data_IF_883849363858
#
_entry.id   IF_883849363858
#
_cell.length_a   1.000
_cell.length_b   1.000
_cell.length_c   1.000
_cell.angle_alpha   90.00
_cell.angle_beta   90.00
_cell.angle_gamma   90.00
#
_symmetry.space_group_name_H-M   'P 1'
#
loop_
_entity.id
_entity.type
_entity.pdbx_description
1 polymer ?
#
# COMPACT_ATOMS: atom_id res chain seq x y z
N UNK A 1 -9.02 3.55 -6.79
CA UNK A 1 -9.36 4.79 -7.92
C UNK A 1 -10.56 4.11 -9.20
N UNK A 2 -10.37 3.29 -10.01
CA UNK A 2 -11.63 2.89 -10.92
C UNK A 2 -12.69 2.48 -10.46
N UNK A 3 -12.45 2.06 -9.21
CA UNK A 3 -14.36 1.53 -8.81
C UNK A 3 -15.01 2.16 -7.64
N UNK A 4 -13.85 3.91 -7.19
CA UNK A 4 -14.57 4.92 -7.24
C UNK A 4 -15.61 5.94 -8.03
N UNK A 5 -14.99 5.99 -9.30
CA UNK A 5 -15.23 6.52 -10.63
C UNK A 5 -16.66 5.64 -11.23
N UNK A 6 -17.13 4.17 -10.32
CA UNK A 6 -18.27 3.98 -10.84
C UNK A 6 -19.53 3.83 -9.41
N UNK A 7 -19.09 4.93 -8.68
CA UNK A 7 -20.10 5.15 -7.24
C UNK A 7 -20.20 3.93 -6.43
N UNK A 8 -19.05 2.69 -6.17
CA UNK A 8 -18.96 2.14 -5.65
C UNK A 8 -19.02 2.56 -4.11
N UNK A 9 -19.74 1.57 -3.03
CA UNK A 9 -19.92 2.36 -1.87
C UNK A 9 -18.71 1.97 -0.91
N UNK A 10 -18.47 2.86 0.23
CA UNK A 10 -17.68 2.33 1.07
C UNK A 10 -17.67 1.29 1.59
N UNK A 11 -18.35 0.71 1.83
CA UNK A 11 -18.48 -0.94 2.25
C UNK A 11 -18.08 -2.04 1.36
N UNK A 12 -18.26 -1.54 0.10
CA UNK A 12 -17.73 -2.27 -0.69
C UNK A 12 -16.26 -2.59 -1.17
N UNK A 13 -15.80 -0.88 -0.39
CA UNK A 13 -14.16 -0.55 -1.16
C UNK A 13 -13.88 -1.20 -0.19
N UNK A 14 -13.52 -1.26 1.42
CA UNK A 14 -13.50 -2.16 2.24
C UNK A 14 -13.77 -3.43 2.15
N UNK A 15 -14.54 -4.07 1.36
CA UNK A 15 -14.13 -5.63 0.70
C UNK A 15 -13.52 -5.63 -0.23
N UNK A 16 -13.29 -4.79 -0.86
CA UNK A 16 -12.24 -4.77 -1.72
C UNK A 16 -10.54 -4.79 -1.21
N UNK A 17 -10.49 -3.79 -0.08
CA UNK A 17 -9.20 -3.28 0.36
C UNK A 17 -8.61 -4.99 1.16
N UNK A 18 -9.56 -5.97 1.46
CA UNK A 18 -8.66 -7.19 1.71
C UNK A 18 -8.04 -7.82 0.58
N UNK A 19 -7.98 -7.24 -0.79
CA UNK A 19 -6.79 -7.91 -1.70
C UNK A 19 -5.31 -7.49 -0.96
N UNK A 20 -5.24 -6.57 -0.33
CA UNK A 20 -4.08 -6.30 -0.16
C UNK A 20 -3.80 -6.89 1.36
N UNK A 21 -4.25 -8.03 2.03
CA UNK A 21 -4.44 -8.65 3.56
C UNK A 21 -2.97 -10.56 3.19
N UNK A 22 -2.90 -10.54 2.03
CA UNK A 22 -2.08 -11.28 1.64
C UNK A 22 -0.39 -10.80 2.46
N UNK A 23 -0.48 -9.88 2.13
CA UNK A 23 0.92 -9.17 2.53
C UNK A 23 1.19 -9.39 3.92
N UNK A 24 -0.24 -9.05 4.60
CA UNK A 24 -0.67 -9.09 6.31
C UNK A 24 -0.59 -10.76 6.78
N UNK A 25 -0.63 -11.67 5.87
CA UNK A 25 -0.50 -12.66 6.20
C UNK A 25 0.73 -14.14 5.83
N UNK A 26 1.02 -13.43 5.26
CA UNK A 26 2.54 -13.99 4.27
C UNK A 26 3.87 -14.81 5.53
N UNK A 27 3.27 -14.14 6.27
CA UNK A 27 4.32 -15.05 7.31
C UNK A 27 3.65 -16.04 8.03
N UNK A 28 2.66 -16.85 7.39
CA UNK A 28 2.03 -17.82 7.41
C UNK A 28 2.38 -18.92 6.82
N UNK A 29 2.88 -18.65 5.50
CA UNK A 29 4.08 -19.70 4.40
C UNK A 29 5.37 -19.50 4.29
N UNK A 30 5.46 -18.18 4.60
CA UNK A 30 7.14 -17.89 4.75
C UNK A 30 7.93 -19.16 4.94
N UNK A 31 8.30 -19.65 5.86
CA UNK A 31 8.88 -20.65 6.51
C UNK A 31 8.52 -21.98 5.43
N UNK A 32 7.64 -22.03 4.68
CA UNK A 32 7.32 -23.25 3.34
C UNK A 32 8.33 -22.70 2.28
N UNK A 33 8.56 -21.25 1.76
CA UNK A 33 9.29 -20.53 0.85
C UNK A 33 10.83 -20.91 0.58
N UNK A 34 11.04 -20.33 2.89
CA UNK A 34 12.57 -20.35 2.91
C UNK A 34 12.79 -22.32 2.71
N UNK A 35 12.55 -23.59 3.00
CA UNK A 35 12.73 -24.58 3.49
C UNK A 35 12.38 -25.58 2.06
N UNK A 36 11.39 -25.27 1.22
CA UNK A 36 11.18 -26.36 -0.06
C UNK A 36 12.12 -25.54 -1.47
N UNK A 37 13.10 -26.15 -1.48
CA UNK A 37 13.50 -25.89 -2.64
C UNK A 37 14.44 -26.88 -3.98
N UNK A 38 14.47 -26.42 -5.04
CA UNK A 38 15.05 -27.43 -5.42
C UNK A 38 16.22 -27.12 -5.61
N UNK A 39 17.55 -28.21 -5.21
CA UNK A 39 19.11 -27.97 -4.96
C UNK A 39 19.90 -27.30 -6.82
N UNK A 40 19.28 -27.67 -7.86
CA UNK A 40 20.09 -27.78 -8.93
C UNK A 40 19.53 -26.59 -9.21
N UNK A 41 18.41 -25.97 -9.08
CA UNK A 41 17.59 -24.84 -9.35
C UNK A 41 17.99 -23.51 -9.07
N UNK A 42 18.42 -23.70 -7.43
CA UNK A 42 18.26 -22.41 -6.33
C UNK A 42 17.28 -22.29 -5.40
N UNK A 43 17.61 -22.11 -4.24
CA UNK A 43 16.77 -21.67 -3.52
C UNK A 43 15.66 -20.65 -3.28
N UNK A 44 16.16 -19.32 -4.01
CA UNK A 44 15.28 -18.08 -4.07
C UNK A 44 14.52 -18.14 -5.99
N UNK A 45 15.31 -19.43 -6.55
CA UNK A 45 14.67 -19.25 -7.87
C UNK A 45 13.66 -20.23 -7.61
N UNK A 46 13.70 -20.98 -7.30
CA UNK A 46 12.32 -22.23 -7.15
C UNK A 46 11.34 -21.71 -6.65
N UNK A 47 11.35 -20.63 -5.91
CA UNK A 47 9.94 -19.75 -5.40
C UNK A 47 9.55 -18.92 -6.73
N UNK A 48 10.50 -18.14 -7.01
CA UNK A 48 10.32 -17.05 -7.57
C UNK A 48 9.88 -17.16 -8.76
N UNK A 49 10.49 -18.01 -9.78
CA UNK A 49 10.26 -18.07 -11.18
C UNK A 49 8.89 -18.73 -11.59
N UNK A 50 8.40 -19.79 -10.67
CA UNK A 50 7.23 -20.21 -10.67
C UNK A 50 6.20 -19.28 -10.75
N UNK A 51 6.33 -18.63 -9.36
CA UNK A 51 5.17 -17.54 -8.54
C UNK A 51 5.35 -16.21 -10.25
N UNK A 52 6.24 -15.73 -10.36
CA UNK A 52 6.32 -14.57 -11.40
C UNK A 52 5.44 -15.21 -13.00
N UNK A 53 6.00 -16.75 -13.04
CA UNK A 53 4.61 -17.43 -14.27
C UNK A 53 3.48 -17.55 -14.20
N UNK A 54 3.23 -17.86 -12.71
CA UNK A 54 1.43 -17.47 -12.79
C UNK A 54 0.93 -16.51 -12.24
N UNK A 55 1.79 -15.20 -11.99
CA UNK A 55 1.28 -13.98 -12.20
C UNK A 55 1.46 -13.75 -13.70
N UNK A 56 1.69 -14.18 -14.56
CA UNK A 56 1.92 -13.71 -15.86
C UNK A 56 0.76 -14.54 -16.51
N UNK A 57 0.63 -15.58 -16.30
CA UNK A 57 -0.48 -16.29 -16.51
C UNK A 57 -1.89 -15.82 -15.68
N UNK A 58 -1.99 -15.38 -14.65
CA UNK A 58 -3.32 -14.82 -14.34
C UNK A 58 -3.46 -13.05 -14.70
N UNK A 59 -2.95 -13.19 -15.10
CA UNK A 59 -2.82 -11.34 -15.88
C UNK A 59 -3.00 -11.57 -17.51
N UNK A 60 -2.77 -12.67 -18.35
CA UNK A 60 -2.98 -12.88 -19.38
C UNK A 60 -4.33 -13.08 -19.45
N UNK A 61 -5.57 -14.10 -18.41
CA UNK A 61 -6.01 -14.77 -18.73
C UNK A 61 -6.89 -13.61 -18.20
N UNK A 62 -6.90 -12.76 -17.03
CA UNK A 62 -7.41 -11.54 -16.86
C UNK A 62 -7.60 -10.52 -17.39
N UNK A 63 -6.69 -10.40 -19.01
CA UNK A 63 -6.99 -9.51 -19.64
C UNK A 63 -8.44 -9.91 -20.90
N UNK A 64 -8.61 -10.77 -20.77
CA UNK A 64 -9.55 -11.43 -21.63
C UNK A 64 -10.81 -11.74 -21.18
N UNK A 65 -10.79 -11.79 -19.64
CA UNK A 65 -12.45 -11.74 -19.03
C UNK A 65 -12.40 -10.14 -18.11
N UNK A 66 -11.16 -9.40 -18.12
CA UNK A 66 -11.49 -8.25 -17.25
C UNK A 66 -12.50 -7.42 -17.34
N UNK A 67 -13.53 -7.13 -18.20
CA UNK A 67 -14.11 -6.43 -19.03
C UNK A 67 -15.69 -7.02 -18.22
N UNK A 68 -15.96 -8.16 -18.59
CA UNK A 68 -17.06 -8.79 -17.89
C UNK A 68 -16.92 -8.88 -16.33
N UNK A 69 -16.05 -9.19 -15.49
CA UNK A 69 -15.85 -8.94 -14.60
C UNK A 69 -16.26 -7.63 -13.72
N UNK A 70 -15.62 -6.31 -14.55
CA UNK A 70 -16.15 -5.09 -14.08
C UNK A 70 -17.86 -4.72 -14.72
N UNK A 71 -18.12 -5.58 -15.04
CA UNK A 71 -19.62 -5.68 -15.54
C UNK A 71 -20.14 -4.75 -16.44
N UNK A 72 -19.26 -4.41 -17.71
CA UNK A 72 -19.55 -3.54 -18.96
C UNK A 72 -20.46 -4.30 -19.81
N UNK A 73 -20.53 -5.79 -19.34
CA UNK A 73 -21.34 -7.17 -20.38
C UNK A 73 -22.76 -7.02 -19.92
N UNK A 74 -23.20 -6.51 -18.71
CA UNK A 74 -24.40 -6.54 -18.77
C UNK A 74 -25.47 -5.36 -18.19
N UNK A 75 -26.88 -5.39 -18.87
CA UNK A 75 -27.52 -4.06 -18.77
C UNK A 75 -27.73 -3.48 -17.05
N UNK A 76 -27.25 -4.14 -16.46
CA UNK A 76 -27.48 -4.35 -14.89
C UNK A 76 -26.30 -2.95 -14.27
N UNK A 77 -24.64 -3.17 -14.61
CA UNK A 77 -23.77 -2.36 -14.52
C UNK A 77 -23.23 -2.65 -13.40
N UNK A 78 -23.60 -3.69 -12.80
CA UNK A 78 -23.21 -4.30 -11.18
C UNK A 78 -22.04 -5.22 -11.07
N UNK A 79 -21.21 -4.00 -10.71
CA UNK A 79 -19.83 -5.16 -10.49
C UNK A 79 -19.68 -5.80 -9.38
N UNK A 80 -19.37 -7.30 -9.85
CA UNK A 80 -19.47 -8.29 -8.47
C UNK A 80 -18.23 -8.02 -7.82
N UNK A 81 -18.31 -7.22 -6.61
CA UNK A 81 -16.99 -6.79 -5.78
C UNK A 81 -16.65 -8.00 -4.99
N UNK A 82 -16.96 -9.18 -4.83
CA UNK A 82 -16.88 -10.01 -4.00
C UNK A 82 -16.05 -11.24 -5.18
N UNK A 83 -16.05 -11.70 -6.30
CA UNK A 83 -15.74 -12.38 -7.30
C UNK A 83 -14.06 -11.25 -7.71
N UNK A 84 -14.27 -9.92 -7.91
CA UNK A 84 -13.29 -9.18 -7.86
C UNK A 84 -12.24 -9.17 -6.69
N UNK A 85 -12.71 -9.19 -5.52
CA UNK A 85 -11.86 -9.38 -4.36
C UNK A 85 -11.23 -10.63 -4.24
N UNK A 86 -12.18 -11.71 -4.03
CA UNK A 86 -11.51 -13.21 -4.44
C UNK A 86 -10.39 -13.13 -5.36
N UNK A 87 -10.21 -12.65 -6.66
CA UNK A 87 -9.66 -12.32 -8.12
C UNK A 87 -7.91 -11.87 -7.64
N UNK A 88 -8.24 -10.78 -7.17
CA UNK A 88 -7.16 -10.02 -7.50
C UNK A 88 -6.71 -10.43 -5.64
N UNK A 89 -7.37 -11.19 -4.94
CA UNK A 89 -6.73 -11.35 -3.43
C UNK A 89 -5.53 -12.88 -3.71
N UNK A 90 -6.01 -13.86 -4.72
CA UNK A 90 -5.13 -14.80 -5.02
C UNK A 90 -4.33 -13.97 -6.17
N UNK A 91 -4.17 -13.18 -6.83
CA UNK A 91 -2.97 -12.81 -7.51
C UNK A 91 -2.08 -12.15 -6.51
N UNK A 92 -2.66 -11.35 -5.63
CA UNK A 92 -1.78 -10.31 -4.28
C UNK A 92 -1.31 -11.73 -3.37
N UNK A 93 -1.64 -12.96 -3.58
CA UNK A 93 -0.96 -14.23 -2.45
C UNK A 93 0.51 -14.63 -3.23
N UNK A 94 0.20 -14.18 -5.06
CA UNK A 94 1.01 -14.67 -5.47
C UNK A 94 2.23 -13.85 -5.48
N UNK A 95 1.89 -12.78 -5.75
CA UNK A 95 3.03 -11.52 -5.18
C UNK A 95 3.50 -11.38 -3.60
N UNK A 96 2.89 -11.44 -2.60
CA UNK A 96 3.16 -11.81 -1.34
C UNK A 96 4.56 -13.18 -1.00
N UNK A 97 3.96 -13.66 -2.32
CA UNK A 97 4.83 -14.78 -2.07
C UNK A 97 6.36 -14.70 -2.94
N UNK A 98 6.36 -14.10 -3.65
CA UNK A 98 7.10 -13.69 -4.74
C UNK A 98 8.15 -12.05 -3.57
N UNK A 99 7.12 -11.61 -3.14
CA UNK A 99 7.71 -10.98 -2.50
C UNK A 99 8.99 -11.62 -1.15
N UNK A 100 8.32 -12.64 -0.94
CA UNK A 100 8.96 -13.36 0.49
C UNK A 100 10.70 -13.86 -0.49
N UNK A 101 10.29 -14.58 -1.67
CA UNK A 101 11.60 -14.55 -2.05
C UNK A 101 12.36 -13.78 -2.48
N UNK A 102 11.99 -13.01 -2.85
CA UNK A 102 13.05 -11.45 -3.42
C UNK A 102 13.77 -10.58 -2.19
N UNK A 103 12.91 -10.85 -0.75
CA UNK A 103 13.38 -9.95 0.30
C UNK A 103 14.65 -10.82 0.73
N UNK A 104 13.83 -12.46 0.75
CA UNK A 104 15.24 -13.61 1.38
C UNK A 104 16.32 -13.47 0.24
N UNK A 105 16.11 -13.11 -1.19
CA UNK A 105 17.52 -12.84 -2.01
C UNK A 105 17.98 -11.94 -2.00
N UNK A 106 17.49 -11.10 -1.46
CA UNK A 106 18.02 -9.48 -1.52
C UNK A 106 19.28 -9.35 -0.40
N UNK A 107 18.80 -10.17 0.72
CA UNK A 107 20.19 -10.24 1.89
C UNK A 107 21.06 -10.77 1.22
N UNK A 108 20.90 -12.47 0.53
CA UNK A 108 22.07 -12.97 0.14
C UNK A 108 23.23 -11.91 -0.80
N UNK A 109 22.10 -11.09 -2.01
CA UNK A 109 22.98 -11.44 -2.89
C UNK A 109 23.82 -9.59 -3.07
N UNK A 110 23.31 -9.07 -1.54
CA UNK A 110 24.17 -8.06 -1.35
C UNK A 110 25.85 -8.21 -0.66
N UNK A 111 26.72 -7.58 -0.23
CA UNK A 111 28.02 -7.75 0.62
C UNK A 111 27.10 -7.25 1.65
N UNK A 112 27.41 -7.61 3.30
CA UNK A 112 26.97 -7.10 4.62
C UNK A 112 27.37 -5.14 4.24
N UNK A 113 28.08 -4.68 4.06
CA UNK A 113 28.14 -3.42 3.88
C UNK A 113 27.36 -2.48 3.36
N UNK A 114 26.54 -3.32 2.20
CA UNK A 114 25.70 -2.68 1.57
C UNK A 114 23.90 -3.01 1.82
N UNK A 115 24.05 -4.13 2.90
CA UNK A 115 22.90 -4.84 3.08
C UNK A 115 21.54 -3.88 3.45
N UNK A 116 22.12 -2.60 3.48
CA UNK A 116 20.77 -1.62 3.93
C UNK A 116 20.19 -0.75 2.92
N UNK A 117 21.31 -0.81 1.73
CA UNK A 117 20.40 -0.61 0.33
C UNK A 117 19.64 -1.58 -0.30
N UNK A 118 19.14 -3.09 0.16
CA UNK A 118 18.21 -3.76 0.34
C UNK A 118 16.93 -2.99 -0.19
N UNK A 119 17.23 -2.06 1.57
CA UNK A 119 15.62 -1.65 1.57
C UNK A 119 15.31 -0.16 0.90
N UNK A 120 16.55 0.11 0.02
CA UNK A 120 16.04 1.54 -0.44
C UNK A 120 15.55 1.07 -2.67
N UNK A 121 16.42 -0.18 -2.75
CA UNK A 121 16.36 -0.73 -3.87
C UNK A 121 14.52 -0.93 -3.59
N UNK A 122 14.44 -1.80 -2.86
CA UNK A 122 12.81 -2.10 -2.74
C UNK A 122 12.11 -0.80 -2.30
N UNK A 123 12.17 -0.12 -1.68
CA UNK A 123 11.31 0.96 -1.86
C UNK A 123 11.27 1.60 -3.18
N UNK A 124 12.32 2.07 -3.77
CA UNK A 124 12.79 2.87 -5.37
C UNK A 124 12.03 1.82 -6.10
N UNK A 125 11.96 0.66 -6.57
CA UNK A 125 11.18 -0.51 -7.18
C UNK A 125 10.20 -0.05 -7.21
N UNK A 126 9.11 -0.51 -5.55
CA UNK A 126 8.06 0.01 -5.28
C UNK A 126 7.34 1.37 -5.55
N UNK A 127 7.74 2.46 -5.46
CA UNK A 127 7.58 3.66 -6.20
C UNK A 127 7.58 3.42 -7.84
N UNK A 128 8.29 3.35 -8.41
CA UNK A 128 8.04 2.83 -9.94
C UNK A 128 7.16 1.84 -10.14
N UNK A 129 6.85 1.24 -9.60
CA UNK A 129 6.01 0.27 -9.76
C UNK A 129 4.37 0.73 -10.04
N UNK A 130 4.23 1.64 -8.54
CA UNK A 130 2.81 2.19 -8.49
C UNK A 130 2.39 3.05 -9.30
N UNK A 131 4.18 3.97 -9.97
CA UNK A 131 3.76 5.11 -10.26
C UNK A 131 3.16 4.57 -12.34
N UNK A 132 3.87 3.58 -12.36
CA UNK A 132 3.68 3.01 -13.80
C UNK A 132 2.05 2.00 -13.81
N UNK A 133 2.03 1.69 -12.55
CA UNK A 133 0.75 0.78 -12.16
C UNK A 133 -0.39 1.63 -12.25
N UNK A 134 -0.59 2.68 -11.37
CA UNK A 134 -1.33 3.50 -11.36
C UNK A 134 -1.92 4.84 -12.25
N UNK A 135 -0.97 5.77 -12.22
CA UNK A 135 -0.97 7.09 -12.39
C UNK A 135 -0.67 7.38 -14.39
N UNK A 136 0.10 6.40 -14.30
CA UNK A 136 0.55 6.18 -16.26
C UNK A 136 -0.36 5.24 -16.63
N UNK A 137 -1.45 4.33 -16.15
CA UNK A 137 -2.15 3.50 -16.46
C UNK A 137 -3.61 4.82 -15.92
N UNK A 138 -3.67 5.23 -15.29
CA UNK A 138 -4.91 5.84 -15.20
C UNK A 138 -4.89 7.20 -16.52
N UNK A 139 -3.40 8.01 -16.11
CA UNK A 139 -4.09 9.16 -17.60
C UNK A 139 -4.12 8.26 -19.18
N UNK A 140 -3.28 6.40 -19.53
CA UNK A 140 -3.52 6.87 -20.64
C UNK A 140 -5.05 5.97 -21.34
N UNK A 141 -5.53 5.53 -20.21
CA UNK A 141 -6.98 4.94 -20.05
C UNK A 141 -7.66 5.98 -20.09
N UNK A 142 -7.95 7.23 -19.24
CA UNK A 142 -8.81 8.18 -19.24
C UNK A 142 -8.71 8.87 -20.97
N UNK A 143 -9.94 9.09 -21.38
CA UNK A 143 -9.87 9.53 -22.77
C UNK A 143 -10.27 10.82 -22.85
N UNK A 144 -10.31 11.72 -21.58
CA UNK A 144 -10.37 12.91 -21.58
C UNK A 144 -8.83 13.65 -21.23
N UNK A 145 -7.99 13.05 -20.73
CA UNK A 145 -6.60 13.21 -20.32
C UNK A 145 -5.80 12.71 -21.78
N UNK A 146 -5.89 11.54 -22.70
CA UNK A 146 -5.61 11.94 -23.91
C UNK A 146 -6.05 12.83 -25.15
N UNK A 147 -7.46 12.76 -24.95
CA UNK A 147 -7.74 13.57 -25.77
C UNK A 147 -7.24 15.22 -25.60
N UNK A 148 -6.88 15.74 -24.53
CA UNK A 148 -6.60 17.11 -23.92
C UNK A 148 -5.15 17.37 -24.02
N UNK A 149 -4.54 16.27 -23.88
CA UNK A 149 -2.75 16.55 -23.52
C UNK A 149 -1.80 15.59 -24.93
N UNK A 150 -2.43 14.84 -25.42
CA UNK A 150 -1.71 13.57 -26.26
C UNK A 150 -2.08 13.46 -27.78
N UNK A 151 -3.45 13.76 -27.88
CA UNK A 151 -4.44 13.48 -29.28
C UNK A 151 -4.83 14.71 -29.86
N UNK A 152 -4.22 14.48 -31.21
CA UNK A 152 -4.89 16.18 -31.82
C UNK A 152 -6.26 15.60 -32.04
N UNK A 153 -7.07 14.55 -32.18
CA UNK A 153 -7.91 14.61 -32.48
C UNK A 153 -8.70 13.82 -31.91
N UNK A 154 -9.78 14.09 -31.25
CA UNK A 154 -10.71 13.28 -30.22
C UNK A 154 -11.24 12.10 -30.68
N UNK A 155 -11.07 11.13 -29.36
CA UNK A 155 -11.51 9.69 -29.97
C UNK A 155 -12.14 8.95 -28.65
N UNK A 156 -13.00 8.34 -28.40
CA UNK A 156 -14.14 7.69 -27.22
C UNK A 156 -12.97 6.95 -25.99
N UNK A 157 -12.24 6.85 -26.27
CA UNK A 157 -11.48 5.52 -25.49
C UNK A 157 -9.90 5.83 -24.94
N UNK A 158 -9.41 5.63 -24.16
CA UNK A 158 -7.90 5.89 -23.84
C UNK A 158 -6.97 5.35 -24.87
N UNK A 159 -5.55 5.54 -24.89
CA UNK A 159 -5.01 4.83 -25.74
C UNK A 159 -4.71 3.60 -25.32
N UNK A 160 -4.91 3.56 -23.96
CA UNK A 160 -4.67 1.69 -23.45
C UNK A 160 -5.58 1.37 -22.65
N UNK A 161 -6.56 0.35 -22.84
CA UNK A 161 -7.33 -0.74 -22.01
C UNK A 161 -6.94 -0.90 -20.96
N UNK A 162 -7.71 -1.25 -19.98
CA UNK A 162 -7.56 -2.32 -18.79
C UNK A 162 -6.79 -3.41 -19.32
N UNK A 163 -7.57 -4.23 -20.32
CA UNK A 163 -7.35 -5.04 -21.06
C UNK A 163 -6.18 -5.67 -21.14
N UNK A 164 -5.62 -4.18 -22.32
CA UNK A 164 -4.41 -4.32 -23.25
C UNK A 164 -3.32 -4.01 -21.83
N UNK A 165 -3.28 -3.44 -20.99
CA UNK A 165 -2.52 -3.03 -19.95
C UNK A 165 -1.95 -4.62 -19.03
N UNK A 166 -2.90 -5.43 -19.10
CA UNK A 166 -2.70 -6.36 -18.10
C UNK A 166 -2.35 -7.43 -19.46
N UNK A 167 -2.77 -7.72 -20.44
CA UNK A 167 -1.96 -8.10 -21.24
C UNK A 167 -0.50 -7.74 -21.68
N UNK A 168 0.07 -6.70 -21.61
CA UNK A 168 1.61 -6.00 -22.20
C UNK A 168 1.79 -6.80 -20.39
N UNK A 169 1.45 -6.71 -19.57
CA UNK A 169 2.52 -6.72 -17.97
C UNK A 169 2.26 -8.09 -18.01
N UNK A 170 1.14 -8.80 -18.67
CA UNK A 170 1.62 -10.40 -18.93
C UNK A 170 2.93 -11.28 -19.47
N UNK A 171 3.32 -10.26 -20.27
CA UNK A 171 4.38 -10.47 -21.44
C UNK A 171 5.45 -10.46 -20.76
N UNK A 172 5.67 -8.63 -19.88
CA UNK A 172 6.70 -8.28 -19.62
C UNK A 172 7.00 -9.34 -18.40
N UNK A 173 6.07 -9.85 -17.60
CA UNK A 173 5.95 -11.26 -16.72
C UNK A 173 6.93 -12.32 -17.47
N UNK A 174 6.25 -12.73 -18.27
CA UNK A 174 6.78 -14.28 -18.86
C UNK A 174 8.14 -13.63 -19.35
N UNK A 175 8.57 -12.60 -20.40
CA UNK A 175 10.04 -12.09 -20.55
C UNK A 175 11.14 -12.47 -19.53
N UNK A 176 10.72 -11.16 -18.70
CA UNK A 176 11.44 -10.86 -17.78
C UNK A 176 11.58 -11.86 -16.77
N UNK A 177 10.92 -12.94 -16.56
CA UNK A 177 11.11 -14.05 -15.33
C UNK A 177 11.92 -14.99 -16.09
N UNK A 178 11.42 -15.39 -17.81
CA UNK A 178 12.44 -16.23 -18.60
C UNK A 178 14.26 -15.66 -18.04
N UNK A 179 14.43 -14.43 -18.51
CA UNK A 179 15.26 -13.31 -18.63
C UNK A 179 16.20 -13.57 -17.15
N UNK A 180 15.67 -13.48 -16.06
CA UNK A 180 16.13 -13.88 -14.69
C UNK A 180 16.40 -15.30 -14.26
N UNK A 181 15.24 -16.44 -15.38
CA UNK A 181 15.71 -17.93 -14.71
C UNK A 181 17.05 -18.47 -15.63
N UNK A 182 17.33 -17.26 -16.67
CA UNK A 182 18.25 -18.03 -17.72
C UNK A 182 19.96 -17.17 -17.08
N UNK A 183 19.65 -16.14 -16.79
CA UNK A 183 20.93 -15.19 -17.00
C UNK A 183 21.43 -15.62 -15.35
N UNK A 184 21.15 -15.48 -14.07
CA UNK A 184 21.00 -15.20 -12.68
C UNK A 184 21.09 -16.59 -12.35
N UNK A 185 22.30 -16.67 -12.31
CA UNK A 185 22.63 -18.02 -11.15
C UNK A 185 22.79 -17.49 -10.18
N UNK A 186 22.15 -18.66 -9.10
CA UNK A 186 22.30 -18.93 -7.94
C UNK A 186 23.52 -19.41 -6.84
N UNK A 187 24.35 -19.11 -6.15
CA UNK A 187 25.40 -19.64 -5.62
C UNK A 187 24.60 -20.12 -4.63
N UNK A 188 25.69 -22.06 -4.31
CA UNK A 188 24.99 -22.19 -2.84
C UNK A 188 25.68 -21.34 -1.82
N UNK A 189 24.50 -21.01 -0.96
CA UNK A 189 24.80 -20.42 0.60
C UNK A 189 25.74 -21.13 1.67
N UNK A 190 26.86 -21.03 1.71
CA UNK A 190 27.56 -21.67 2.32
C UNK A 190 27.26 -21.94 4.41
N UNK A 191 26.39 -21.02 4.12
CA UNK A 191 26.15 -20.84 5.51
C UNK A 191 24.81 -21.11 6.01
N UNK A 192 24.05 -21.62 5.30
CA UNK A 192 22.70 -22.39 5.33
C UNK A 192 22.78 -23.67 5.37
N UNK A 193 22.20 -24.22 6.59
CA UNK A 193 22.32 -26.24 7.00
C UNK A 193 21.22 -26.46 5.52
N UNK A 194 21.83 -27.27 5.14
CA UNK A 194 20.59 -27.95 4.25
C UNK A 194 19.71 -29.13 4.99
N UNK A 195 20.26 -29.10 5.81
CA UNK A 195 19.22 -30.09 6.57
C UNK A 195 18.07 -29.65 7.60
N UNK A 196 17.88 -28.24 7.67
CA UNK A 196 17.01 -27.83 8.36
C UNK A 196 15.72 -28.10 7.86
N UNK A 197 14.64 -28.53 8.92
CA UNK A 197 13.60 -28.88 8.79
C UNK A 197 12.67 -27.32 8.56
N UNK A 198 11.24 -28.23 7.46
CA UNK A 198 10.03 -27.20 8.01
C UNK A 198 9.55 -26.77 8.79
N UNK A 199 9.47 -27.80 10.10
CA UNK A 199 9.41 -27.32 11.56
C UNK A 199 9.94 -26.68 11.88
N UNK A 200 11.50 -27.10 12.36
CA UNK A 200 12.29 -26.54 12.87
C UNK A 200 12.56 -24.84 12.60
N UNK A 201 11.86 -24.43 10.82
CA UNK A 201 11.98 -22.64 10.53
C UNK A 201 11.01 -22.52 11.31
N UNK A 202 9.63 -23.03 11.55
CA UNK A 202 8.78 -22.71 12.20
C UNK A 202 9.38 -22.75 13.60
N UNK A 203 9.82 -23.29 14.46
CA UNK A 203 9.94 -23.40 15.83
C UNK A 203 11.21 -21.95 16.14
N UNK A 204 12.10 -21.85 14.95
CA UNK A 204 12.91 -21.00 15.26
C UNK A 204 11.98 -19.82 15.32
N UNK A 205 11.19 -19.39 14.30
CA UNK A 205 10.49 -17.93 14.07
C UNK A 205 9.58 -18.13 15.41
N UNK A 206 9.08 -19.23 15.86
CA UNK A 206 8.11 -18.96 17.41
C UNK A 206 8.64 -18.44 18.54
N UNK A 207 10.51 -18.77 18.60
CA UNK A 207 10.98 -18.61 18.96
C UNK A 207 11.69 -17.37 19.05
N UNK A 208 11.83 -16.45 17.81
CA UNK A 208 12.18 -15.41 17.67
C UNK A 208 10.93 -14.31 17.83
N UNK A 209 9.78 -15.07 17.53
CA UNK A 209 8.41 -13.74 17.98
C UNK A 209 8.05 -13.70 19.76
N UNK A 210 8.97 -14.65 20.14
CA UNK A 210 9.02 -14.75 21.95
C UNK A 210 10.16 -14.02 22.03
N UNK A 211 10.98 -13.35 21.52
CA UNK A 211 11.43 -12.08 22.26
C UNK A 211 10.99 -10.88 22.57
N UNK A 212 11.16 -10.25 23.89
CA UNK A 212 10.92 -9.32 24.19
C UNK A 212 10.62 -7.97 23.25
N UNK A 213 12.16 -7.78 22.71
CA UNK A 213 12.24 -6.92 21.88
C UNK A 213 11.22 -7.02 20.69
N UNK A 214 11.38 -8.09 19.99
CA UNK A 214 10.54 -8.27 18.89
C UNK A 214 9.07 -8.09 18.96
N UNK A 215 8.54 -8.67 20.39
CA UNK A 215 6.92 -8.38 20.63
C UNK A 215 7.11 -7.41 21.07
N UNK A 216 7.69 -6.66 21.51
CA UNK A 216 7.83 -5.16 22.11
C UNK A 216 7.48 -3.73 21.05
N UNK A 217 8.06 -4.50 19.41
CA UNK A 217 8.74 -3.86 18.48
C UNK A 217 7.02 -4.31 17.20
N UNK A 218 6.79 -5.27 17.48
CA UNK A 218 5.45 -5.73 16.31
C UNK A 218 4.35 -4.92 17.18
N UNK A 219 4.44 -5.04 18.36
CA UNK A 219 3.08 -3.76 18.82
C UNK A 219 3.19 -2.13 18.50
N UNK A 220 4.77 -2.19 18.23
CA UNK A 220 4.65 -0.83 17.35
C UNK A 220 4.68 -0.36 16.22
N UNK A 221 4.75 -1.45 15.24
CA UNK A 221 4.50 -1.70 13.70
C UNK A 221 2.67 -1.92 13.83
N UNK A 222 2.28 -2.77 14.70
CA UNK A 222 0.26 -2.63 14.24
C UNK A 222 -0.01 -1.12 15.06
N UNK A 223 0.37 -0.29 15.75
CA UNK A 223 -0.30 0.49 16.31
C UNK A 223 0.15 1.96 15.95
N UNK A 224 1.55 2.18 15.18
CA UNK A 224 1.41 3.33 14.60
C UNK A 224 1.29 4.19 13.61
N UNK A 225 0.88 3.62 13.24
CA UNK A 225 0.24 4.15 12.07
C UNK A 225 -1.57 4.38 12.09
N UNK A 226 -2.18 3.73 12.46
CA UNK A 226 -2.80 4.37 13.03
C UNK A 226 -3.53 5.90 13.35
N UNK A 227 -2.32 6.75 13.81
CA UNK A 227 -2.67 7.99 13.48
C UNK A 227 -3.14 8.57 11.94
N UNK A 228 -2.99 7.78 10.85
CA UNK A 228 -2.91 8.69 9.73
C UNK A 228 -3.45 7.80 8.39
N UNK A 229 -4.33 6.57 9.18
CA UNK A 229 -5.03 5.78 8.43
C UNK A 229 -6.62 6.41 7.83
N UNK A 230 -7.08 7.21 8.36
CA UNK A 230 -8.15 8.21 8.07
C UNK A 230 -7.95 8.96 7.08
N UNK A 231 -6.22 9.99 6.71
CA UNK A 231 -6.00 10.62 6.06
C UNK A 231 -5.73 9.83 4.65
N UNK A 232 -4.66 8.99 5.28
CA UNK A 232 -3.88 7.92 3.46
C UNK A 232 -5.15 7.27 2.68
N UNK A 233 -6.59 6.78 3.88
CA UNK A 233 -7.30 6.18 2.99
C UNK A 233 -8.51 7.05 2.34
N UNK A 234 -8.83 7.81 2.99
CA UNK A 234 -10.28 8.71 2.91
C UNK A 234 -10.18 9.96 1.81
N UNK A 235 -8.41 10.70 2.12
CA UNK A 235 -8.50 12.08 1.86
C UNK A 235 -9.00 11.59 0.09
N UNK A 236 -8.07 10.90 -0.52
CA UNK A 236 -8.51 11.00 -2.13
C UNK A 236 -9.53 10.46 -2.29
N UNK A 237 -10.41 9.59 -1.51
CA UNK A 237 -12.47 9.74 -2.11
C UNK A 237 -13.07 11.05 -1.57
N UNK A 238 -12.56 11.65 -0.44
CA UNK A 238 -13.22 12.79 -0.32
C UNK A 238 -13.05 13.86 -1.42
N UNK A 239 -11.75 13.86 -1.69
CA UNK A 239 -11.29 14.90 -2.58
C UNK A 239 -12.18 15.43 -4.32
N UNK A 240 -12.51 13.31 -4.80
CA UNK A 240 -13.44 12.81 -5.69
C UNK A 240 -14.48 12.91 -5.37
N UNK A 241 -15.20 12.83 -4.44
CA UNK A 241 -17.09 13.11 -3.93
C UNK A 241 -17.27 14.64 -3.88
N UNK A 242 -15.75 15.76 -3.43
CA UNK A 242 -16.02 17.34 -3.76
C UNK A 242 -15.94 17.60 -4.75
N UNK A 243 -15.75 16.86 -5.76
CA UNK A 243 -16.20 16.94 -7.41
C UNK A 243 -15.00 16.93 -8.27
N UNK A 244 -13.65 16.47 -7.13
CA UNK A 244 -12.60 16.72 -8.05
C UNK A 244 -12.13 15.65 -9.36
N UNK A 245 -11.89 15.88 -10.34
CA UNK A 245 -11.87 14.63 -11.35
C UNK A 245 -10.42 13.78 -10.73
N UNK A 246 -10.99 12.41 -11.33
CA UNK A 246 -10.04 11.60 -10.80
C UNK A 246 -8.53 11.60 -11.64
N UNK A 247 -8.84 12.05 -13.01
CA UNK A 247 -7.71 12.21 -13.71
C UNK A 247 -6.41 13.53 -13.13
N UNK A 248 -7.12 14.91 -12.69
CA UNK A 248 -6.58 15.68 -11.91
C UNK A 248 -5.77 15.42 -10.64
N UNK A 249 -6.34 14.24 -10.05
CA UNK A 249 -5.95 13.81 -8.91
C UNK A 249 -4.60 12.80 -9.56
N UNK A 250 -4.74 12.02 -10.62
CA UNK A 250 -3.78 11.18 -11.06
C UNK A 250 -1.73 12.25 -11.29
N UNK A 251 -2.78 13.03 -12.24
CA UNK A 251 -1.35 14.08 -12.60
C UNK A 251 -0.80 15.11 -11.56
N UNK A 252 -1.42 15.15 -10.28
CA UNK A 252 -0.67 15.68 -9.32
C UNK A 252 0.71 14.85 -9.03
N UNK A 253 -0.05 12.83 -9.31
CA UNK A 253 1.04 12.52 -8.61
C UNK A 253 2.20 12.27 -9.94
N UNK A 254 2.03 12.81 -10.81
CA UNK A 254 3.16 13.48 -11.91
C UNK A 254 4.43 13.63 -11.42
N UNK A 255 4.13 14.84 -10.83
CA UNK A 255 5.78 16.04 -10.46
C UNK A 255 5.88 15.11 -9.60
N UNK A 256 5.70 14.32 -8.54
CA UNK A 256 5.79 14.30 -7.41
C UNK A 256 6.99 12.92 -7.67
N UNK A 257 6.89 12.09 -8.89
CA UNK A 257 7.79 10.58 -9.12
C UNK A 257 9.45 10.90 -8.88
N UNK A 258 9.62 12.12 -9.22
CA UNK A 258 11.02 12.63 -9.49
C UNK A 258 11.43 12.67 -7.55
N UNK A 259 11.00 13.00 -7.14
CA UNK A 259 10.54 13.55 -5.55
C UNK A 259 10.70 11.96 -5.02
N UNK A 260 9.80 11.16 -4.88
CA UNK A 260 9.81 9.53 -4.62
C UNK A 260 10.83 9.17 -4.93
N UNK A 261 11.45 8.51 -5.57
CA UNK A 261 12.44 8.12 -6.24
C UNK A 261 13.67 8.54 -5.56
N UNK A 262 14.06 10.14 -5.64
CA UNK A 262 15.10 10.65 -5.33
C UNK A 262 15.20 10.89 -3.60
N UNK A 263 14.13 11.30 -3.29
CA UNK A 263 14.20 11.65 -1.90
C UNK A 263 14.61 9.99 -1.18
N UNK A 264 14.10 9.27 -1.32
CA UNK A 264 14.94 8.01 -0.31
C UNK A 264 16.62 7.74 -0.80
N UNK A 265 16.79 8.42 -2.00
CA UNK A 265 18.05 8.10 -2.21
C UNK A 265 18.72 9.09 -1.29
N UNK A 266 18.49 10.64 -1.19
CA UNK A 266 19.11 11.36 -0.54
C UNK A 266 18.53 11.39 1.43
N UNK A 267 17.97 10.73 1.85
CA UNK A 267 17.49 10.72 2.82
C UNK A 267 18.22 9.35 3.36
N UNK A 268 18.28 8.26 3.35
CA UNK A 268 18.92 6.79 3.09
C UNK A 268 20.45 6.96 4.12
N UNK A 269 21.03 8.32 3.55
CA UNK A 269 22.43 8.68 4.27
C UNK A 269 22.20 8.96 5.78
N UNK A 270 20.99 9.39 6.18
CA UNK A 270 20.22 9.84 7.41
C UNK A 270 19.39 8.74 8.53
N UNK A 271 18.95 7.92 7.40
CA UNK A 271 17.95 6.53 7.71
C UNK A 271 18.66 5.47 7.68
N UNK A 272 19.81 5.17 7.44
CA UNK A 272 20.58 4.24 7.27
C UNK A 272 21.70 3.98 8.30
N UNK A 273 21.02 5.21 9.42
CA UNK A 273 22.38 5.71 10.11
C UNK A 273 22.27 4.88 11.33
N UNK A 274 22.97 4.79 12.59
CA UNK A 274 22.78 4.66 13.67
C UNK A 274 21.54 4.44 14.23
N UNK A 275 20.84 4.97 14.40
CA UNK A 275 19.74 5.19 15.20
C UNK A 275 18.35 5.60 14.11
N UNK A 276 18.17 4.73 13.02
CA UNK A 276 16.65 5.22 12.42
C UNK A 276 15.66 5.58 13.16
N UNK A 277 14.63 4.91 14.14
CA UNK A 277 13.93 4.79 14.68
C UNK A 277 13.77 6.35 14.96
N UNK A 278 14.90 7.07 15.44
CA UNK A 278 14.97 8.50 16.03
C UNK A 278 14.49 9.20 15.06
N UNK A 279 14.12 9.21 13.40
CA UNK A 279 14.33 9.97 12.65
C UNK A 279 12.33 9.46 12.30
N UNK A 280 11.76 8.13 12.29
CA UNK A 280 10.71 8.26 12.25
C UNK A 280 10.19 8.74 13.33
N UNK A 281 10.10 8.67 14.31
CA UNK A 281 9.84 9.52 15.51
C UNK A 281 9.72 11.14 15.45
N UNK A 282 10.39 11.39 15.08
CA UNK A 282 10.69 13.56 14.65
C UNK A 282 9.55 13.00 13.33
N UNK A 283 9.50 12.25 12.08
CA UNK A 283 8.79 12.81 11.07
C UNK A 283 7.46 12.27 11.40
N UNK A 284 6.40 11.30 12.46
CA UNK A 284 5.24 11.28 12.68
C UNK A 284 4.74 12.30 13.49
N UNK A 285 5.41 13.52 13.79
CA UNK A 285 3.91 14.93 14.47
C UNK A 285 4.21 15.39 13.29
N UNK A 286 4.61 15.70 12.45
CA UNK A 286 4.64 16.49 10.67
C UNK A 286 3.75 16.07 10.18
N UNK A 287 3.95 15.03 9.78
CA UNK A 287 3.06 13.64 9.09
C UNK A 287 1.60 13.85 9.83
N UNK A 288 1.79 14.05 11.32
CA UNK A 288 -0.10 14.59 11.64
C UNK A 288 -0.70 15.16 11.59
N UNK A 289 0.31 16.55 11.47
CA UNK A 289 -0.06 17.83 11.10
C UNK A 289 -0.49 18.09 9.94
N UNK A 290 0.32 17.30 9.08
CA UNK A 290 -0.01 17.81 7.57
C UNK A 290 -1.33 16.81 7.20
N UNK A 291 -1.97 15.46 8.19
CA UNK A 291 -3.44 15.07 8.24
C UNK A 291 -4.05 16.09 8.13
N UNK A 292 -4.21 16.90 9.27
CA UNK A 292 -5.26 17.63 9.90
C UNK A 292 -5.36 18.30 8.58
N UNK A 293 -4.58 19.43 8.38
CA UNK A 293 -4.20 20.35 7.03
C UNK A 293 -4.68 19.78 5.49
N UNK A 294 -4.76 18.25 5.57
CA UNK A 294 -5.52 17.53 4.43
C UNK A 294 -7.21 17.09 4.74
N UNK A 295 -7.46 17.07 6.21
CA UNK A 295 -8.93 17.68 6.44
C UNK A 295 -9.30 19.05 6.16
N UNK A 296 -8.61 20.16 6.49
CA UNK A 296 -8.84 21.00 6.06
C UNK A 296 -8.78 21.60 4.73
N UNK A 297 -8.20 20.86 3.96
CA UNK A 297 -8.00 21.47 1.88
C UNK A 297 -9.21 20.49 1.97
N UNK A 298 -9.85 19.11 2.39
CA UNK A 298 -11.23 18.56 1.65
C UNK A 298 -12.08 19.93 2.06
N UNK A 299 -12.23 20.47 3.52
CA UNK A 299 -13.11 21.18 3.75
C UNK A 299 -12.74 22.22 2.64
N UNK A 300 -12.06 22.90 2.22
CA UNK A 300 -11.81 24.21 1.45
C UNK A 300 -12.25 23.65 -0.43
N UNK A 301 -11.86 22.54 -0.72
CA UNK A 301 -12.86 22.25 -1.66
C UNK A 301 -14.10 22.18 -1.73
N UNK A 302 -14.50 21.83 -1.02
CA UNK A 302 -16.16 21.99 -1.12
C UNK A 302 -16.77 23.40 -1.40
N UNK A 303 -16.04 24.11 -0.51
CA UNK A 303 -16.45 25.60 -0.59
C UNK A 303 -15.76 26.50 -2.08
N UNK A 304 -14.85 25.95 -2.44
CA UNK A 304 -13.80 26.68 -3.36
C UNK A 304 -13.95 26.56 -4.69
N UNK A 305 -14.85 25.56 -5.09
CA UNK A 305 -15.53 25.06 -6.59
C UNK A 305 -15.94 25.77 -7.57
N UNK A 306 -15.70 26.32 -8.19
CA UNK A 306 -16.25 27.34 -9.12
C UNK A 306 -17.31 26.91 -10.06
N UNK A 307 -17.19 25.88 -10.70
CA UNK A 307 -17.40 24.95 -11.73
C UNK A 307 -17.97 23.48 -11.05
N UNK A 308 -18.39 22.38 -11.48
CA UNK A 308 -18.63 21.00 -11.36
C UNK A 308 -17.17 20.71 -12.13
N UNK A 309 -16.47 20.26 -11.64
CA UNK A 309 -14.85 19.48 -11.88
C UNK A 309 -13.59 21.45 -12.05
N UNK A 310 -14.22 21.81 -11.48
CA UNK A 310 -13.07 23.21 -11.98
C UNK A 310 -13.14 23.75 -10.23
N UNK A 311 -11.34 23.89 -9.69
CA UNK A 311 -11.08 24.78 -8.87
C UNK A 311 -10.11 25.89 -9.33
N UNK A 312 -10.00 26.67 -8.50
CA UNK A 312 -9.20 27.68 -8.48
C UNK A 312 -7.45 27.29 -8.52
N UNK A 313 -6.74 27.80 -9.74
CA UNK A 313 -5.31 27.47 -9.42
C UNK A 313 -4.72 27.69 -8.42
N UNK A 314 -4.81 28.40 -7.37
CA UNK A 314 -4.16 28.32 -6.12
C UNK A 314 -4.72 27.46 -5.06
N UNK A 315 -5.72 26.78 -5.34
CA UNK A 315 -6.17 25.16 -4.45
C UNK A 315 -5.33 24.31 -5.21
N UNK A 316 -4.89 23.81 -6.36
CA UNK A 316 -4.36 23.06 -7.03
C UNK A 316 -3.04 22.97 -6.40
N UNK A 317 -2.55 24.65 -6.58
CA UNK A 317 -0.68 24.81 -5.90
C UNK A 317 -0.63 24.69 -4.68
N UNK A 318 -1.79 24.80 -4.09
CA UNK A 318 -1.55 24.17 -2.17
C UNK A 318 -2.07 22.85 -2.08
N UNK A 319 -2.69 22.03 -2.64
CA UNK A 319 -2.98 20.58 -2.55
C UNK A 319 -1.52 19.83 -3.46
N UNK A 320 -0.83 20.67 -4.42
CA UNK A 320 0.34 20.24 -4.70
C UNK A 320 1.34 20.14 -3.59
N UNK A 321 1.32 21.33 -3.10
CA UNK A 321 3.25 21.29 -2.31
C UNK A 321 2.30 21.16 -1.03
N UNK A 322 1.35 20.70 -0.38
CA UNK A 322 0.60 19.85 0.77
C UNK A 322 0.90 18.45 0.62
N UNK A 323 0.86 17.62 -0.55
CA UNK A 323 1.09 16.68 -1.59
C UNK A 323 2.57 16.39 -1.10
N UNK A 324 3.37 17.13 -1.51
CA UNK A 324 4.82 17.31 -1.93
C UNK A 324 5.45 17.20 -0.45
N UNK A 325 5.26 17.96 0.21
CA UNK A 325 5.87 17.72 2.22
C UNK A 325 4.96 16.61 2.59
N UNK A 326 3.95 16.16 2.49
CA UNK A 326 3.37 14.49 2.90
C UNK A 326 4.34 13.65 2.34
N UNK A 327 4.42 13.87 1.43
CA UNK A 327 5.50 12.56 0.74
C UNK A 327 6.93 12.26 1.33
N UNK A 328 7.08 13.63 2.08
CA UNK A 328 8.64 13.71 2.50
C UNK A 328 8.77 12.88 3.68
N UNK A 329 7.65 12.99 4.38
CA UNK A 329 7.48 12.57 5.78
C UNK A 329 6.98 10.97 5.61
N UNK A 330 6.29 11.00 4.92
CA UNK A 330 5.85 9.45 4.70
C UNK A 330 6.98 8.45 4.28
N UNK A 331 8.07 9.44 3.22
CA UNK A 331 9.01 7.96 2.67
C UNK A 331 9.84 8.27 3.87
N UNK A 332 10.30 9.25 4.57
CA UNK A 332 11.32 9.31 5.94
C UNK A 332 10.58 8.15 6.83
N UNK A 333 9.30 7.85 7.27
CA UNK A 333 9.01 7.09 8.18
C UNK A 333 9.41 5.71 7.37
N UNK A 334 8.89 5.54 6.45
CA UNK A 334 9.05 4.27 5.50
C UNK A 334 10.37 3.43 5.58
N UNK A 335 11.00 4.49 4.77
CA UNK A 335 12.97 4.45 4.94
C UNK A 335 13.94 3.38 6.06
N UNK A 336 13.48 4.60 7.27
CA UNK A 336 13.49 3.99 8.33
C UNK A 336 13.27 2.74 8.77
N UNK A 337 12.08 2.79 9.14
CA UNK A 337 11.67 1.41 9.11
C UNK A 337 11.68 0.51 8.23
N UNK A 338 11.94 0.10 7.19
CA UNK A 338 12.62 -0.91 6.46
C UNK A 338 14.38 -0.77 6.74
N UNK A 339 14.80 0.43 6.90
CA UNK A 339 16.14 -0.03 7.21
C UNK A 339 16.54 -0.33 8.88
N UNK A 340 15.68 -0.29 9.82
CA UNK A 340 15.31 -0.88 10.73
C UNK A 340 15.57 -2.30 10.86
N UNK A 341 14.23 -2.72 10.27
CA UNK A 341 14.19 -4.15 9.92
C UNK A 341 14.94 -5.15 9.37
N UNK A 342 15.65 -4.54 8.74
CA UNK A 342 17.15 -4.76 8.03
C UNK A 342 18.01 -5.02 8.49
N UNK A 343 18.41 -4.03 9.59
CA UNK A 343 19.00 -3.68 10.53
C UNK A 343 19.31 -4.98 12.12
N UNK A 344 18.18 -5.22 12.26
CA UNK A 344 18.07 -6.35 13.43
C UNK A 344 17.47 -7.69 12.89
N UNK A 345 17.27 -7.56 11.19
CA UNK A 345 17.00 -9.29 11.19
C UNK A 345 18.61 -10.24 11.19
N UNK A 346 18.47 -11.10 11.65
CA UNK A 346 19.79 -12.12 11.71
C UNK A 346 20.13 -12.59 10.77
N UNK A 347 21.19 -12.47 9.97
CA UNK A 347 21.38 -12.96 8.37
C UNK A 347 21.03 -13.99 8.66
N UNK A 348 21.40 -15.14 9.71
CA UNK A 348 21.11 -16.45 9.40
C UNK A 348 20.12 -17.16 9.26
N UNK A 349 19.18 -16.42 9.62
CA UNK A 349 17.82 -16.41 9.82
C UNK A 349 16.53 -15.41 8.96
N UNK A 350 17.71 -14.80 8.32
CA UNK A 350 17.46 -13.25 8.12
C UNK A 350 16.17 -13.48 6.70
N UNK A 351 15.84 -14.32 6.22
CA UNK A 351 14.54 -14.34 5.05
C UNK A 351 13.41 -14.61 6.06
N UNK A 352 13.35 -15.26 6.97
CA UNK A 352 11.92 -15.20 7.42
C UNK A 352 11.51 -14.57 8.83
N UNK A 353 12.74 -14.01 9.25
CA UNK A 353 12.41 -12.65 10.16
C UNK A 353 12.38 -11.04 9.42
N UNK A 354 13.09 -11.23 8.37
CA UNK A 354 12.39 -9.91 7.92
C UNK A 354 11.33 -10.05 7.15
N UNK A 355 10.67 -11.08 7.02
CA UNK A 355 9.53 -11.41 6.43
C UNK A 355 8.41 -10.82 7.63
N UNK A 356 9.05 -11.22 9.08
CA UNK A 356 7.70 -11.01 9.97
C UNK A 356 7.59 -10.28 10.26
N UNK A 357 8.85 -9.36 10.62
CA UNK A 357 8.64 -7.89 10.38
C UNK A 357 8.20 -6.88 9.41
N UNK A 358 7.95 -7.12 8.21
CA UNK A 358 7.65 -6.78 6.89
C UNK A 358 6.15 -6.98 7.10
N UNK A 359 5.66 -8.30 7.72
CA UNK A 359 4.28 -8.78 7.61
C UNK A 359 3.58 -7.76 8.90
N UNK A 360 4.21 -7.67 9.25
CA UNK A 360 3.33 -7.05 10.87
C UNK A 360 3.48 -5.42 10.70
N UNK A 361 4.41 -5.12 10.13
CA UNK A 361 4.09 -3.40 9.44
C UNK A 361 3.13 -3.90 8.42
N UNK A 362 3.23 -4.21 7.48
CA UNK A 362 1.85 -4.11 6.54
C UNK A 362 0.88 -4.28 7.01
N UNK A 363 0.04 -5.51 8.18
CA UNK A 363 -0.85 -5.37 9.14
C UNK A 363 -1.22 -4.54 9.54
N UNK A 364 -0.46 -3.49 10.44
CA UNK A 364 -0.16 -2.19 10.96
C UNK A 364 -0.56 -0.93 9.62
N UNK A 365 -0.58 -1.12 8.97
CA UNK A 365 -0.85 -0.37 8.14
C UNK A 365 -2.84 -0.64 7.38
N UNK A 366 -3.05 -1.92 6.65
CA UNK A 366 -3.99 -2.58 6.17
C UNK A 366 -5.06 -2.44 7.23
N UNK A 367 -5.24 -2.95 8.53
CA UNK A 367 -6.27 -3.33 9.37
C UNK A 367 -6.77 -1.96 9.92
N UNK A 368 -5.96 -0.81 10.50
CA UNK A 368 -6.35 0.32 10.18
C UNK A 368 -7.11 1.36 9.20
N UNK A 369 -6.93 1.06 7.69
CA UNK A 369 -7.05 1.54 7.06
C UNK A 369 -8.54 0.84 6.53
N UNK A 370 -8.81 -0.14 6.58
CA UNK A 370 -9.77 -1.23 6.58
C UNK A 370 -10.83 -0.65 7.18
N UNK A 371 -10.75 0.10 8.25
CA UNK A 371 -11.31 0.00 9.87
C UNK A 371 -12.02 1.37 9.16
N UNK A 372 -11.02 2.66 9.07
CA UNK A 372 -11.55 3.73 8.85
C UNK A 372 -12.90 3.75 7.53
N UNK A 373 -12.66 3.07 6.20
CA UNK A 373 -13.25 2.76 5.18
C UNK A 373 -14.55 2.51 5.31
N UNK A 374 -14.70 1.34 6.83
CA UNK A 374 -15.99 0.72 6.90
C UNK A 374 -16.93 1.85 8.09
N UNK A 375 -16.14 2.31 9.00
CA UNK A 375 -16.26 3.09 10.15
C UNK A 375 -17.09 4.28 9.58
N UNK A 376 -16.38 4.88 8.62
CA UNK A 376 -16.49 6.33 7.94
C UNK A 376 -18.12 6.51 7.48
N UNK A 377 -18.83 5.36 7.00
CA UNK A 377 -20.34 5.40 7.05
C UNK A 377 -21.37 5.47 8.24
N UNK A 378 -20.51 4.84 9.11
CA UNK A 378 -21.69 4.65 10.66
C UNK A 378 -21.40 5.93 11.39
N UNK A 379 -20.31 6.79 11.12
CA UNK A 379 -20.18 7.84 11.82
C UNK A 379 -20.59 9.43 11.07
N UNK A 380 -21.29 9.08 9.97
CA UNK A 380 -21.35 10.38 8.69
C UNK A 380 -22.84 10.56 8.95
N UNK A 381 -23.17 11.42 9.13
CA UNK A 381 -24.59 12.22 9.63
C UNK A 381 -25.11 12.86 8.07
N UNK A 382 -25.89 12.33 7.82
CA UNK A 382 -26.05 12.62 6.32
C UNK A 382 -28.55 13.30 6.77
N UNK A 383 -28.71 14.12 6.13
CA UNK A 383 -30.03 15.28 6.57
C UNK A 383 -30.55 14.99 5.07
N UNK A 384 -32.32 14.79 5.23
CA UNK A 384 -33.10 14.97 3.52
C UNK A 384 -33.14 17.08 3.57
N UNK A 385 -32.62 17.53 2.72
CA UNK A 385 -33.20 18.93 2.96
C UNK A 385 -34.67 18.95 1.97
N UNK A 386 -35.16 19.36 1.86
CA UNK A 386 -36.63 20.21 1.48
C UNK A 386 -37.33 18.71 1.22
N UNK A 387 -37.33 18.06 1.83
CA UNK A 387 -38.44 16.22 1.83
C UNK A 387 -38.63 16.07 2.94
N UNK A 388 -38.90 14.81 3.01
CA UNK A 388 -38.78 13.65 4.45
C UNK A 388 -38.85 12.14 3.59
N UNK A 389 -37.95 12.05 5.18
CA UNK A 389 -37.15 10.82 4.73
C UNK A 389 -35.60 11.05 5.49
N UNK A 390 -35.12 9.15 5.91
CA UNK A 390 -33.56 9.29 6.20
C UNK A 390 -32.78 9.00 4.77
N UNK A 391 -31.78 9.33 5.43
CA UNK A 391 -30.31 9.68 4.27
C UNK A 391 -29.72 8.78 4.11
N UNK A 392 -29.76 7.40 5.47
CA UNK A 392 -28.84 6.96 5.90
C UNK A 392 -29.19 5.33 4.85
N UNK A 393 -30.14 5.29 5.07
CA UNK A 393 -30.42 3.81 3.95
C UNK A 393 -30.62 4.28 2.41
N UNK A 394 -30.94 2.87 1.69
CA UNK A 394 -30.76 3.98 0.20
C UNK A 394 -32.36 3.74 0.17
N UNK A 395 -33.03 2.92 0.99
CA UNK A 395 -34.67 3.23 0.39
C UNK A 395 -35.01 4.31 0.87
N UNK A 396 -34.69 4.96 2.24
CA UNK A 396 -34.54 6.29 2.92
C UNK A 396 -34.17 7.54 2.06
N UNK A 397 -32.72 7.17 1.19
CA UNK A 397 -32.58 8.31 0.26
C UNK A 397 -33.57 8.74 -1.24
N UNK A 398 -33.98 7.53 -1.20
CA UNK A 398 -35.22 7.33 -2.60
C UNK A 398 -36.08 7.69 -1.80
N UNK A 399 -36.59 7.38 -0.47
CA UNK A 399 -37.69 8.52 -0.01
C UNK A 399 -37.79 9.71 -0.09
N UNK A 400 -36.38 10.06 0.23
CA UNK A 400 -36.27 11.45 0.07
C UNK A 400 -35.97 12.07 -0.93
N UNK A 401 -35.43 11.79 -1.80
CA UNK A 401 -35.66 12.00 -3.58
C UNK A 401 -36.84 12.28 -4.14
N UNK A 402 -37.31 11.03 -3.93
CA UNK A 402 -39.17 10.94 -4.66
C UNK A 402 -39.96 11.93 -3.93
N UNK A 403 -39.78 12.71 -2.78
CA UNK A 403 -40.46 13.73 -2.27
C UNK A 403 -39.22 14.98 -2.37
N UNK A 404 -38.90 15.02 -3.60
CA UNK A 404 -38.75 16.49 -3.97
C UNK A 404 -36.78 16.85 -3.28
N UNK A 405 -36.80 16.01 -1.61
CA UNK A 405 -35.60 16.51 -1.46
C UNK A 405 -34.39 15.77 -1.75
N UNK A 406 -33.15 17.04 -1.24
CA UNK A 406 -32.06 16.31 -1.56
C UNK A 406 -30.87 16.13 -0.33
N UNK A 407 -30.35 14.92 -0.06
CA UNK A 407 -29.36 14.26 1.00
C UNK A 407 -28.21 14.91 1.18
N UNK A 408 -28.43 16.07 2.17
CA UNK A 408 -27.19 16.58 1.98
C UNK A 408 -26.31 16.15 3.40
N UNK A 409 -24.97 15.62 3.06
CA UNK A 409 -23.85 15.20 4.56
C UNK A 409 -24.24 16.75 5.49
N UNK A 410 -24.53 16.36 6.72
CA UNK A 410 -24.45 17.95 7.43
C UNK A 410 -23.19 17.59 8.09
N UNK A 411 -22.69 16.06 8.42
CA UNK A 411 -21.87 16.19 9.47
C UNK A 411 -20.96 14.96 8.63
N UNK A 412 -19.48 14.80 8.21
CA UNK A 412 -18.72 14.04 7.32
C UNK A 412 -17.76 13.25 8.69
N UNK A 413 -18.11 11.77 8.37
CA UNK A 413 -17.36 11.02 9.09
C UNK A 413 -16.15 10.83 9.32
N UNK A 414 -15.26 11.77 8.12
CA UNK A 414 -13.79 11.93 7.97
C UNK A 414 -13.14 12.65 9.17
N UNK A 415 -14.07 13.73 9.10
CA UNK A 415 -13.45 15.01 10.24
C UNK A 415 -13.20 14.48 11.01
N UNK A 416 -14.29 13.82 11.57
CA UNK A 416 -14.42 13.30 13.44
C UNK A 416 -13.19 11.93 13.11
N UNK A 417 -12.69 11.57 12.46
CA UNK A 417 -11.71 10.05 12.27
C UNK A 417 -10.50 10.53 11.81
N UNK A 418 -10.57 11.54 11.28
CA UNK A 418 -9.29 11.92 11.12
C UNK A 418 -8.28 12.77 13.00
N UNK A 419 -9.81 13.41 13.43
CA UNK A 419 -9.48 14.20 14.77
C UNK A 419 -9.19 12.91 16.01
N UNK A 420 -9.84 11.55 15.84
CA UNK A 420 -9.70 10.63 16.62
C UNK A 420 -8.30 9.76 16.18
N UNK A 421 -7.89 9.46 14.98
CA UNK A 421 -6.23 9.75 14.71
C UNK A 421 -5.44 10.33 15.14
N UNK A 422 -5.37 11.67 15.09
CA UNK A 422 -4.29 12.38 15.26
C UNK A 422 -4.29 12.22 17.00
N UNK A 423 -5.80 12.24 17.96
CA UNK A 423 -5.52 11.80 19.16
C UNK A 423 -4.90 10.76 19.54
N UNK A 424 -5.29 9.70 19.06
CA UNK A 424 -4.96 8.00 19.07
C UNK A 424 -3.21 8.58 19.00
N UNK A 425 -2.90 9.12 17.70
CA UNK A 425 -1.50 9.35 17.17
C UNK A 425 -0.43 9.95 18.53
N UNK A 426 -0.95 11.22 19.00
CA UNK A 426 -0.41 11.83 20.20
C UNK A 426 0.03 11.18 21.42
N UNK A 427 -1.29 10.55 21.71
CA UNK A 427 -1.02 9.04 23.03
C UNK A 427 -0.44 8.73 22.97
N UNK A 428 -0.02 7.67 21.57
CA UNK A 428 1.06 6.75 20.92
C UNK A 428 2.28 7.48 21.29
N UNK A 429 2.58 8.81 20.76
CA UNK A 429 3.70 9.18 20.96
C UNK A 429 4.19 9.51 22.36
N UNK A 430 2.89 9.49 23.13
CA UNK A 430 3.61 9.80 24.68
C UNK A 430 3.70 8.32 25.03
N UNK A 431 3.21 7.35 24.71
CA UNK A 431 3.09 6.11 25.44
C UNK A 431 4.42 5.16 24.82
N UNK A 432 4.91 5.24 23.41
CA UNK A 432 5.93 4.27 22.43
C UNK A 432 6.68 4.58 22.11
N UNK A 433 6.88 6.11 21.97
CA UNK A 433 8.06 6.81 22.18
C UNK A 433 9.71 6.50 22.63
N UNK A 434 9.35 6.14 23.80
CA UNK A 434 10.25 6.48 25.06
C UNK A 434 11.10 4.58 24.13
N UNK A 435 10.18 3.99 24.24
CA UNK A 435 10.29 2.55 24.07
C UNK A 435 10.72 1.95 22.98
N UNK A 436 10.46 2.94 21.68
CA UNK A 436 11.00 3.19 20.20
C UNK A 436 12.53 3.45 20.38
N UNK A 437 12.51 4.43 21.23
CA UNK A 437 14.03 4.78 21.45
C UNK A 437 15.18 4.02 21.91
N UNK A 438 14.33 3.24 23.39
CA UNK A 438 15.20 1.90 24.14
C UNK A 438 15.36 0.64 22.82
N UNK A 439 14.85 0.15 22.18
CA UNK A 439 14.54 -0.51 21.02
C UNK A 439 15.82 -0.38 19.85
N UNK A 440 15.82 1.11 19.73
CA UNK A 440 16.80 1.46 18.68
C UNK A 440 18.03 1.59 19.28
N UNK A 441 18.24 1.57 20.21
CA UNK A 441 19.58 1.49 20.93
C UNK A 441 20.01 0.15 21.72
N UNK A 442 19.32 -0.63 21.30
CA UNK A 442 19.86 -2.25 21.85
C UNK A 442 20.40 -3.14 20.74
N UNK A 443 21.60 -3.81 21.80
CA UNK A 443 22.89 -4.32 20.90
C UNK A 443 21.93 -5.29 19.92
N UNK A 444 22.36 -5.64 18.99
CA UNK A 444 22.25 -6.72 18.08
C UNK A 444 21.79 -8.37 18.61
N UNK A 445 22.69 -8.34 19.87
CA UNK A 445 22.40 -9.84 20.51
C UNK A 445 21.26 -9.64 20.90
N UNK A 446 20.67 -9.12 21.48
CA UNK A 446 19.41 -8.82 22.27
C UNK A 446 18.26 -9.18 20.73
N UNK A 447 18.31 -8.98 19.82
CA UNK A 447 17.07 -9.35 18.46
C UNK A 447 17.40 -10.83 17.73
N UNK A 448 19.09 -11.36 18.29
CA UNK A 448 19.20 -12.48 17.49
C UNK A 448 18.86 -13.86 18.73
N UNK A 449 18.77 -15.07 17.71
CA UNK A 449 18.14 -16.16 18.27
C UNK A 449 19.60 -16.68 18.82
N UNK A 450 19.39 -16.82 20.27
CA UNK A 450 20.56 -17.55 21.00
C UNK A 450 21.05 -19.25 20.98
N UNK A 451 20.34 -19.56 19.55
CA UNK A 451 20.41 -21.49 19.03
C UNK A 451 20.82 -21.49 18.18
N UNK A 452 22.22 -20.95 17.56
CA UNK A 452 22.87 -20.61 16.86
C UNK A 452 24.04 -21.38 17.39
N UNK A 453 24.63 -22.78 17.67
CA UNK A 453 26.02 -22.97 18.36
C UNK A 453 26.48 -23.26 17.55
#
# INVERSE_FOLDING_TARGET
MLLSSRHVSYKDQALFSFVYWPFSVKLLWAPLVDSIYIPWFGRRKTWLVPTQYLIGVFMFVLSYYVKDVLGDGDDSGKVNILLLTFIFFMLNSLAATQDIAVDGWALTMLSRRNVGWASTCNSVGQTAGYFIGNVFFLGLESADFCNKYLRSVPQKEGFVTLAGFLYFWSVVFFVTTTLVMIFKRERADPDVDPEMGIFETYKILISVIRLPAVVSYCIILLTSKVAFSATDSLTSLKLIESGMPKERLAVFAIPMIPIQIVLPIFISKYTSGPRPMSIFLKAMPFRMGLGVLYAGIVYLAFHVQIKPGEFPIYFYALLLLCYALHQVFVYSMFVSQMAFNAKVSDPTIGGSYMTLLNTVANLGGNWPSTFMLWFVDYITWKSCDGGVGDCYTKDGSAVCTEKGGSCITTLDGYYIETAICVAIGLLWLRWRSRRLQQLDALDLKDWQYKGSK
#
